data_IF_340682526913
#
_entry.id   IF_340682526913
#
_cell.length_a   1.000
_cell.length_b   1.000
_cell.length_c   1.000
_cell.angle_alpha   90.00
_cell.angle_beta   90.00
_cell.angle_gamma   90.00
#
_symmetry.space_group_name_H-M   'P 1'
#
loop_
_entity.id
_entity.type
_entity.pdbx_description
1 polymer ?
#
# COMPACT_ATOMS: atom_id res chain seq x y z
N UNK A 1 -34.73 -5.48 59.37
CA UNK A 1 -34.77 -5.04 58.26
C UNK A 1 -34.61 -6.38 57.10
N UNK A 2 -35.71 -6.42 56.89
CA UNK A 2 -35.66 -6.87 55.45
C UNK A 2 -34.83 -6.47 54.19
N UNK A 3 -33.76 -7.22 54.28
CA UNK A 3 -32.94 -6.95 53.21
C UNK A 3 -34.04 -7.25 52.08
N UNK A 4 -34.61 -6.38 50.96
CA UNK A 4 -35.71 -6.47 50.43
C UNK A 4 -34.58 -7.47 49.02
N UNK A 5 -35.60 -7.46 47.75
CA UNK A 5 -34.98 -8.02 46.74
C UNK A 5 -34.19 -7.06 45.93
N UNK A 6 -34.17 -5.89 46.04
CA UNK A 6 -33.15 -4.79 45.58
C UNK A 6 -32.08 -5.43 45.70
N UNK A 7 -31.40 -6.17 46.36
CA UNK A 7 -29.36 -7.17 46.05
C UNK A 7 -29.88 -8.20 45.07
N UNK A 8 -31.00 -8.54 44.54
CA UNK A 8 -31.44 -9.63 43.36
C UNK A 8 -31.46 -8.78 42.16
N UNK A 9 -32.27 -7.81 42.15
CA UNK A 9 -32.28 -6.95 41.42
C UNK A 9 -31.31 -6.58 40.46
N UNK A 10 -30.51 -5.48 41.50
CA UNK A 10 -29.14 -4.76 41.07
C UNK A 10 -27.87 -6.19 40.77
N UNK A 11 -27.85 -7.33 40.72
CA UNK A 11 -27.30 -8.41 40.57
C UNK A 11 -27.78 -8.75 38.98
N UNK A 12 -28.75 -8.81 38.86
CA UNK A 12 -29.67 -9.22 37.46
C UNK A 12 -29.13 -7.91 36.53
N UNK A 13 -29.50 -6.38 37.00
CA UNK A 13 -29.52 -5.55 36.64
C UNK A 13 -27.72 -5.39 35.77
N UNK A 14 -26.58 -5.87 37.12
CA UNK A 14 -25.25 -5.91 36.51
C UNK A 14 -24.85 -7.23 35.61
N UNK A 15 -25.79 -7.95 35.71
CA UNK A 15 -25.14 -9.32 34.20
C UNK A 15 -25.65 -9.29 33.60
N UNK A 16 -26.76 -8.03 33.29
CA UNK A 16 -27.20 -7.50 31.80
C UNK A 16 -26.23 -6.88 31.51
N UNK A 17 -26.18 -5.49 32.02
CA UNK A 17 -24.55 -4.64 31.74
C UNK A 17 -23.52 -5.24 31.39
N UNK A 18 -23.71 -6.48 31.67
CA UNK A 18 -22.18 -6.95 31.80
C UNK A 18 -22.72 -7.98 30.35
N UNK A 19 -23.25 -8.69 30.01
CA UNK A 19 -23.57 -9.60 28.84
C UNK A 19 -23.95 -8.30 27.58
N UNK A 20 -24.29 -7.31 28.18
CA UNK A 20 -24.64 -6.20 26.62
C UNK A 20 -23.07 -5.37 26.44
N UNK A 21 -21.92 -5.61 27.18
CA UNK A 21 -20.84 -4.95 27.16
C UNK A 21 -19.57 -6.08 26.25
N UNK A 22 -19.96 -7.31 27.04
CA UNK A 22 -19.88 -8.30 26.32
C UNK A 22 -19.81 -8.51 25.12
N UNK A 23 -21.12 -8.39 24.55
CA UNK A 23 -22.14 -8.35 23.28
C UNK A 23 -21.18 -7.33 22.00
N UNK A 24 -21.22 -6.36 23.09
CA UNK A 24 -20.55 -4.81 22.01
C UNK A 24 -19.30 -5.11 21.86
N UNK A 25 -18.16 -5.93 22.94
CA UNK A 25 -17.01 -6.16 22.70
C UNK A 25 -17.06 -6.92 21.83
N UNK A 26 -18.12 -8.43 21.10
CA UNK A 26 -17.64 -9.26 20.57
C UNK A 26 -18.45 -8.93 19.39
N UNK A 27 -18.90 -7.93 19.19
CA UNK A 27 -19.97 -7.12 18.21
C UNK A 27 -18.53 -6.81 17.17
N UNK A 28 -17.40 -5.80 17.80
CA UNK A 28 -16.65 -5.79 17.21
C UNK A 28 -14.89 -6.38 16.90
N UNK A 29 -15.76 -7.88 17.50
CA UNK A 29 -14.91 -9.30 17.05
C UNK A 29 -15.69 -10.22 15.82
N UNK A 30 -16.45 -9.28 15.50
CA UNK A 30 -17.76 -10.38 14.53
C UNK A 30 -17.12 -9.48 13.57
N UNK A 31 -16.14 -10.03 12.24
CA UNK A 31 -15.92 -9.75 10.95
C UNK A 31 -15.39 -10.70 10.17
N UNK A 32 -14.88 -10.73 9.08
CA UNK A 32 -14.44 -11.72 7.86
C UNK A 32 -12.89 -11.31 7.92
N UNK A 33 -12.31 -10.91 8.72
CA UNK A 33 -10.55 -11.12 8.53
C UNK A 33 -10.26 -11.73 8.12
N UNK A 34 -9.26 -12.03 7.10
CA UNK A 34 -8.44 -13.22 6.16
C UNK A 34 -7.31 -13.29 6.74
N UNK A 35 -7.12 -14.52 6.54
CA UNK A 35 -5.57 -15.60 6.88
C UNK A 35 -4.25 -14.53 6.25
N UNK A 36 -4.56 -14.50 5.42
CA UNK A 36 -3.27 -14.14 4.34
C UNK A 36 -3.51 -12.58 3.95
N UNK A 37 -2.52 -11.80 4.10
CA UNK A 37 -2.95 -10.12 2.93
C UNK A 37 -3.55 -10.39 1.32
N UNK A 38 -2.99 -11.60 0.96
CA UNK A 38 -3.19 -11.43 -0.62
C UNK A 38 -4.97 -11.78 -0.42
N UNK A 39 -5.30 -12.60 0.32
CA UNK A 39 -6.96 -13.08 0.71
C UNK A 39 -7.30 -12.03 1.19
N UNK A 40 -7.21 -10.78 1.50
CA UNK A 40 -7.65 -9.98 1.81
C UNK A 40 -7.82 -8.48 0.32
N UNK A 41 -7.06 -8.78 -0.50
CA UNK A 41 -6.63 -7.91 -1.78
C UNK A 41 -8.58 -8.15 -2.20
N UNK A 42 -8.73 -7.17 -2.67
CA UNK A 42 -9.89 -6.78 -3.84
C UNK A 42 -9.54 -7.50 -5.01
N UNK A 43 -10.89 -8.31 -5.54
CA UNK A 43 -11.32 -9.14 -6.45
C UNK A 43 -12.14 -8.52 -7.99
N UNK A 44 -12.70 -6.95 -7.13
CA UNK A 44 -13.50 -6.46 -8.23
C UNK A 44 -13.02 -6.02 -9.52
N UNK A 45 -11.60 -5.94 -10.13
CA UNK A 45 -11.27 -6.22 -11.42
C UNK A 45 -10.10 -7.41 -11.86
N UNK A 46 -10.00 -7.33 -12.96
CA UNK A 46 -8.40 -8.15 -13.31
C UNK A 46 -7.01 -7.29 -13.16
N UNK A 47 -6.46 -7.76 -11.60
CA UNK A 47 -5.53 -7.40 -10.82
C UNK A 47 -4.19 -7.93 -11.21
N UNK A 48 -3.02 -7.14 -11.64
CA UNK A 48 -1.87 -7.92 -11.19
C UNK A 48 -1.31 -7.15 -10.15
N UNK A 49 -0.73 -8.22 -8.56
CA UNK A 49 -0.41 -7.65 -8.18
C UNK A 49 1.01 -8.07 -7.49
N UNK A 50 1.44 -7.15 -7.28
CA UNK A 50 3.21 -7.02 -6.63
C UNK A 50 3.44 -6.75 -5.45
N UNK A 51 4.22 -7.33 -4.96
CA UNK A 51 4.21 -7.21 -3.99
C UNK A 51 5.40 -5.72 -3.43
N UNK A 52 4.96 -5.04 -2.45
CA UNK A 52 5.65 -4.13 -2.01
C UNK A 52 6.15 -4.12 -0.48
N UNK A 53 6.62 -2.36 -0.02
CA UNK A 53 6.98 -2.74 1.49
C UNK A 53 6.22 -3.15 2.31
N UNK A 54 6.29 -4.09 3.37
CA UNK A 54 5.71 -4.63 4.48
C UNK A 54 6.06 -4.61 6.15
N UNK A 55 5.18 -4.47 6.98
CA UNK A 55 5.13 -4.70 8.45
C UNK A 55 4.65 -5.76 8.71
N UNK A 56 4.43 -6.31 10.13
CA UNK A 56 4.03 -6.97 10.87
C UNK A 56 2.59 -6.68 10.33
N UNK A 57 2.08 -5.53 10.77
CA UNK A 57 0.76 -5.39 10.92
C UNK A 57 -0.23 -4.39 9.14
N UNK A 58 1.11 -4.77 8.06
CA UNK A 58 0.49 -3.70 6.79
C UNK A 58 1.64 -4.45 6.19
N UNK A 59 0.50 -4.47 5.04
CA UNK A 59 1.38 -5.35 3.32
C UNK A 59 0.66 -4.32 2.53
N UNK A 60 1.81 -3.42 1.76
CA UNK A 60 1.50 -2.64 0.53
C UNK A 60 1.70 -4.05 -0.72
N UNK A 61 0.56 -3.44 -1.51
CA UNK A 61 1.21 -4.52 -2.92
C UNK A 61 0.83 -3.24 -4.27
N UNK A 62 1.88 -2.97 -4.81
CA UNK A 62 1.41 -2.61 -6.32
C UNK A 62 0.42 -3.57 -6.69
N UNK A 63 -0.03 -2.61 -8.37
CA UNK A 63 -0.79 -3.63 -8.73
C UNK A 63 -0.62 -2.33 -10.22
N UNK A 64 -1.00 -3.65 -11.20
CA UNK A 64 -1.47 -3.39 -12.63
C UNK A 64 -2.63 -3.57 -12.83
N UNK A 65 -3.90 -2.28 -13.72
CA UNK A 65 -5.42 -3.01 -13.11
C UNK A 65 -5.99 -2.60 -14.92
N UNK A 66 -7.00 -3.23 -15.66
CA UNK A 66 -7.31 -3.21 -16.84
C UNK A 66 -6.57 -2.58 -17.88
N UNK A 67 -5.11 -2.75 -18.17
CA UNK A 67 -4.60 -2.33 -18.78
C UNK A 67 -4.02 -1.18 -18.94
N UNK A 68 -4.73 -0.07 -17.68
CA UNK A 68 -4.47 1.22 -17.92
C UNK A 68 -4.04 1.65 -16.63
N UNK A 69 -4.32 1.33 -15.32
CA UNK A 69 -4.38 1.29 -14.27
C UNK A 69 -2.75 1.34 -13.64
N UNK A 70 -2.55 1.97 -13.00
CA UNK A 70 -1.34 1.78 -11.62
C UNK A 70 -1.54 2.04 -10.34
N UNK A 71 -1.17 1.53 -9.32
CA UNK A 71 -1.70 2.11 -8.11
C UNK A 71 -1.12 1.52 -6.85
N UNK A 72 -1.56 1.44 -5.49
CA UNK A 72 -0.74 0.94 -4.97
C UNK A 72 -2.67 0.25 -3.65
N UNK A 73 -2.56 -0.91 -3.50
CA UNK A 73 -3.51 -1.24 -2.45
C UNK A 73 -2.64 -1.60 -0.57
N UNK A 74 -3.15 -1.16 0.18
CA UNK A 74 -2.87 -1.40 1.28
C UNK A 74 -3.41 -2.56 1.95
N UNK A 75 -3.21 -3.32 2.81
CA UNK A 75 -3.77 -4.36 3.65
C UNK A 75 -3.61 -4.13 5.25
N UNK A 76 -4.21 -4.24 6.11
CA UNK A 76 -3.68 -4.29 7.57
C UNK A 76 -4.13 -5.50 8.28
N UNK A 77 -3.49 -6.05 9.39
CA UNK A 77 -3.78 -6.98 10.15
C UNK A 77 -4.08 -6.10 11.15
N UNK A 78 -5.51 -6.72 11.59
CA UNK A 78 -6.18 -6.56 13.08
C UNK A 78 -6.70 -7.87 13.51
N UNK A 79 -6.98 -7.82 14.89
CA UNK A 79 -7.48 -9.13 16.03
C UNK A 79 -8.15 -9.89 15.08
N UNK A 80 -9.20 -9.51 13.75
CA UNK A 80 -10.04 -10.22 13.01
C UNK A 80 -9.18 -11.07 12.37
N UNK A 81 -8.07 -10.62 11.77
CA UNK A 81 -7.39 -10.87 10.24
C UNK A 81 -6.45 -9.80 9.31
N UNK A 82 -6.38 -9.58 8.26
CA UNK A 82 -6.29 -9.27 7.48
C UNK A 82 -7.72 -8.15 6.40
N UNK A 83 -7.60 -7.36 6.01
CA UNK A 83 -8.92 -6.28 6.00
C UNK A 83 -7.95 -5.41 5.27
N UNK A 84 -8.45 -5.54 3.48
CA UNK A 84 -8.52 -4.14 2.50
C UNK A 84 -8.50 -2.97 3.41
N UNK A 85 -7.69 -2.12 3.09
CA UNK A 85 -8.11 -0.40 3.64
C UNK A 85 -8.06 1.06 2.48
N UNK A 86 -6.76 0.95 1.68
CA UNK A 86 -7.06 2.25 1.20
C UNK A 86 -6.19 1.68 -0.28
N UNK A 87 -6.98 2.35 -1.21
CA UNK A 87 -6.75 2.42 -3.16
C UNK A 87 -6.14 3.50 -3.06
N UNK A 88 -4.93 3.58 -4.06
CA UNK A 88 -4.64 4.57 -4.74
C UNK A 88 -3.96 4.11 -5.78
N UNK A 89 -4.90 4.96 -6.87
CA UNK A 89 -4.56 4.42 -8.33
C UNK A 89 -4.31 5.74 -9.12
N UNK A 90 -3.39 5.69 -10.52
CA UNK A 90 -3.41 6.98 -11.32
C UNK A 90 -3.08 6.13 -13.10
N UNK A 91 -3.64 6.72 -14.06
CA UNK A 91 -3.61 6.28 -15.22
C UNK A 91 -1.49 5.45 -15.28
N UNK A 92 -2.05 4.37 -15.89
CA UNK A 92 -0.64 4.03 -16.29
C UNK A 92 0.03 4.47 -17.30
N UNK A 93 0.98 5.79 -16.98
CA UNK A 93 1.61 6.31 -17.84
C UNK A 93 2.94 5.15 -19.28
N UNK A 94 1.78 4.93 -20.24
CA UNK A 94 2.51 4.62 -21.65
C UNK A 94 2.36 5.27 -22.69
N UNK A 95 3.55 5.35 -23.40
CA UNK A 95 5.26 4.87 -23.26
C UNK A 95 5.63 5.79 -22.13
N UNK A 96 6.49 5.14 -21.38
CA UNK A 96 7.80 5.97 -20.53
C UNK A 96 9.06 6.07 -21.38
N UNK A 97 9.63 6.98 -21.93
CA UNK A 97 10.59 7.24 -21.76
C UNK A 97 12.07 6.50 -21.08
N UNK A 98 13.17 6.86 -21.54
CA UNK A 98 14.19 6.24 -21.20
C UNK A 98 14.83 6.86 -20.70
N UNK A 99 15.49 6.88 -18.56
CA UNK A 99 16.09 7.71 -18.41
C UNK A 99 15.34 8.65 -17.96
N UNK A 100 13.83 9.13 -17.81
CA UNK A 100 13.47 9.74 -18.19
C UNK A 100 11.64 9.82 -16.72
N UNK A 101 12.23 10.43 -15.37
CA UNK A 101 10.96 10.59 -14.32
C UNK A 101 9.58 11.69 -14.78
N UNK A 102 8.75 11.56 -15.27
CA UNK A 102 7.19 12.25 -15.86
C UNK A 102 6.44 12.53 -14.75
N UNK A 103 6.15 11.19 -13.74
CA UNK A 103 5.31 11.56 -12.43
C UNK A 103 5.46 10.92 -11.68
N UNK A 104 5.05 11.44 -10.11
CA UNK A 104 5.03 10.54 -8.86
C UNK A 104 3.85 10.42 -8.59
N UNK A 105 3.38 9.66 -7.47
CA UNK A 105 2.24 9.49 -6.73
C UNK A 105 2.22 9.24 -5.44
N UNK A 106 1.39 9.44 -4.39
CA UNK A 106 1.50 9.59 -2.80
C UNK A 106 0.73 8.79 -2.84
N UNK A 107 0.55 7.75 -1.60
CA UNK A 107 -0.65 7.00 -0.79
C UNK A 107 -0.25 7.17 0.79
N UNK A 108 -0.19 8.80 0.85
CA UNK A 108 0.09 9.30 1.85
C UNK A 108 1.17 8.22 2.98
N UNK A 109 1.89 7.26 2.96
CA UNK A 109 2.84 6.58 3.03
C UNK A 109 4.09 6.75 2.47
N UNK A 110 3.94 6.17 1.16
CA UNK A 110 5.12 6.10 0.33
C UNK A 110 5.07 7.32 -0.33
N UNK A 111 5.72 7.57 -1.19
CA UNK A 111 5.98 8.18 -2.48
C UNK A 111 6.96 6.91 -3.58
N UNK A 112 6.10 7.46 -4.86
CA UNK A 112 6.22 6.57 -5.88
C UNK A 112 5.74 6.62 -7.06
N UNK A 113 6.49 5.68 -7.92
CA UNK A 113 6.22 5.97 -9.46
C UNK A 113 6.74 4.64 -10.55
N UNK A 114 6.28 5.06 -11.63
CA UNK A 114 7.19 3.96 -12.85
C UNK A 114 8.11 4.76 -13.55
N UNK A 115 9.65 4.22 -13.57
CA UNK A 115 10.25 4.24 -14.59
C UNK A 115 11.00 3.55 -16.09
N UNK A 116 11.40 3.88 -16.55
CA UNK A 116 12.36 2.87 -17.60
C UNK A 116 13.85 3.13 -17.57
N UNK A 117 14.62 2.63 -17.02
CA UNK A 117 15.62 2.73 -16.41
C UNK A 117 16.96 2.05 -17.50
N UNK A 118 17.84 2.51 -17.89
CA UNK A 118 19.11 2.01 -18.76
C UNK A 118 20.48 1.92 -18.35
N UNK A 119 21.22 1.01 -17.65
CA UNK A 119 22.25 1.38 -17.38
C UNK A 119 22.22 1.47 -16.06
N UNK A 120 23.03 2.18 -15.27
CA UNK A 120 23.85 1.92 -14.08
C UNK A 120 22.90 3.57 -13.47
N UNK A 121 21.73 3.54 -13.68
CA UNK A 121 21.20 4.14 -12.79
C UNK A 121 20.07 4.60 -11.49
N UNK A 122 19.87 5.44 -10.97
CA UNK A 122 18.77 5.48 -9.78
C UNK A 122 17.98 6.26 -9.52
N UNK A 123 17.54 6.17 -8.79
CA UNK A 123 16.24 6.88 -8.44
C UNK A 123 16.65 7.76 -6.97
N UNK A 124 16.79 8.88 -6.90
CA UNK A 124 16.64 9.73 -5.49
C UNK A 124 15.82 10.46 -5.48
N UNK A 125 14.82 10.71 -4.01
CA UNK A 125 13.85 11.34 -3.65
C UNK A 125 14.74 12.43 -2.81
N UNK A 126 14.94 13.63 -2.90
CA UNK A 126 15.28 14.43 -1.30
C UNK A 126 16.27 14.40 -1.17
N UNK A 127 17.22 13.34 -1.69
CA UNK A 127 18.50 12.55 -1.29
C UNK A 127 18.38 11.12 -0.40
N UNK A 128 17.14 10.53 -0.84
CA UNK A 128 17.75 9.29 -0.25
C UNK A 128 17.14 8.34 -1.53
N UNK A 129 18.02 7.57 -1.81
CA UNK A 129 18.06 6.52 -3.08
C UNK A 129 16.77 5.59 -2.99
N UNK A 130 15.91 5.51 -3.70
CA UNK A 130 14.55 4.77 -3.35
C UNK A 130 14.85 3.17 -4.04
N UNK A 131 13.85 2.77 -3.57
CA UNK A 131 13.58 1.22 -3.48
C UNK A 131 13.06 0.81 -5.11
N UNK A 132 13.85 -0.22 -5.92
CA UNK A 132 13.29 -0.64 -7.44
C UNK A 132 12.94 -1.91 -7.02
N UNK A 133 11.97 -2.04 -8.21
CA UNK A 133 11.35 -3.45 -8.12
C UNK A 133 10.91 -3.43 -9.62
N UNK A 134 12.18 -4.35 -10.16
CA UNK A 134 11.90 -4.80 -11.61
C UNK A 134 10.74 -5.63 -12.05
N UNK A 135 9.70 -4.92 -13.09
CA UNK A 135 8.42 -5.60 -13.60
C UNK A 135 9.17 -6.61 -14.47
N UNK A 136 10.21 -7.05 -14.80
CA UNK A 136 10.53 -7.64 -15.58
C UNK A 136 10.38 -9.27 -15.45
N UNK A 137 10.59 -9.42 -14.08
CA UNK A 137 10.05 -10.61 -13.13
C UNK A 137 8.74 -10.99 -13.58
N UNK A 138 7.82 -10.36 -14.05
CA UNK A 138 6.57 -10.52 -14.32
C UNK A 138 6.08 -11.64 -15.20
N UNK A 139 4.97 -12.22 -15.83
CA UNK A 139 4.99 -13.17 -16.81
C UNK A 139 4.93 -12.70 -18.25
N UNK A 140 5.24 -13.24 -19.67
CA UNK A 140 5.72 -12.69 -20.33
C UNK A 140 3.79 -11.65 -21.18
N UNK A 141 2.88 -12.71 -20.41
CA UNK A 141 1.55 -12.02 -20.91
C UNK A 141 1.55 -11.11 -20.14
N UNK A 142 1.93 -10.56 -18.57
CA UNK A 142 1.22 -9.49 -18.13
C UNK A 142 2.03 -8.27 -18.86
N UNK A 143 3.59 -8.77 -18.94
CA UNK A 143 4.26 -7.80 -19.29
C UNK A 143 3.75 -7.37 -21.09
N UNK A 144 3.13 -8.00 -21.69
CA UNK A 144 2.97 -7.98 -23.29
C UNK A 144 1.75 -6.68 -22.88
N UNK A 145 0.67 -7.40 -22.46
CA UNK A 145 -0.94 -6.88 -21.71
C UNK A 145 -0.62 -5.39 -21.02
N UNK A 146 0.04 -5.41 -20.64
CA UNK A 146 -0.04 -4.05 -19.77
C UNK A 146 1.38 -2.76 -21.04
N UNK A 147 2.40 -3.34 -21.65
CA UNK A 147 3.37 -3.27 -22.06
C UNK A 147 3.98 -2.06 -21.27
N UNK A 148 4.84 -3.15 -20.10
CA UNK A 148 5.57 -2.49 -19.10
C UNK A 148 6.93 -2.98 -18.95
N UNK A 149 7.85 -3.42 -20.73
CA UNK A 149 8.44 -4.62 -21.08
C UNK A 149 9.69 -3.28 -20.13
N UNK A 150 10.80 -3.67 -19.75
CA UNK A 150 11.85 -2.49 -18.98
C UNK A 150 11.13 -1.52 -18.03
N UNK A 151 10.03 -1.57 -17.54
CA UNK A 151 9.96 -0.93 -16.58
C UNK A 151 10.31 -1.28 -14.93
N UNK A 152 10.29 -0.69 -14.15
CA UNK A 152 10.51 -0.79 -12.68
C UNK A 152 9.70 0.21 -12.25
N UNK A 153 9.17 -0.20 -10.64
CA UNK A 153 8.49 0.56 -9.78
C UNK A 153 9.68 1.31 -8.71
N UNK A 154 9.82 2.19 -8.59
CA UNK A 154 10.68 2.64 -7.72
C UNK A 154 9.68 3.57 -6.29
N UNK A 155 9.89 3.85 -5.52
CA UNK A 155 9.54 3.77 -3.84
C UNK A 155 10.62 4.10 -3.12
N UNK A 156 9.48 5.85 -2.33
CA UNK A 156 10.44 5.30 -0.95
C UNK A 156 9.54 5.75 -0.19
N UNK A 157 9.64 5.19 1.34
CA UNK A 157 8.93 5.58 2.38
C UNK A 157 8.86 6.85 3.26
N UNK A 158 8.17 7.21 3.70
CA UNK A 158 8.10 8.81 4.24
C UNK A 158 8.79 8.50 5.39
N UNK A 159 8.56 7.73 6.07
CA UNK A 159 9.22 7.16 7.22
C UNK A 159 11.29 7.55 7.39
N UNK A 160 11.97 7.52 6.06
CA UNK A 160 12.99 8.02 5.15
C UNK A 160 13.02 9.03 5.09
N UNK A 161 12.39 9.98 4.76
CA UNK A 161 12.24 11.21 4.20
C UNK A 161 12.02 12.22 5.61
N UNK A 162 13.31 13.24 5.49
CA UNK A 162 12.99 14.94 6.06
C UNK A 162 11.72 15.58 6.07
N UNK A 163 11.39 15.66 4.86
CA UNK A 163 10.27 16.69 4.34
C UNK A 163 9.46 15.91 3.64
N UNK A 164 8.28 16.01 3.58
CA UNK A 164 7.25 15.80 2.62
C UNK A 164 6.23 16.69 2.19
N UNK A 165 6.28 18.36 2.11
CA UNK A 165 5.84 19.21 1.69
C UNK A 165 5.91 19.39 0.30
N UNK A 166 7.37 18.79 -0.19
CA UNK A 166 7.91 18.81 -1.75
C UNK A 166 9.21 18.06 -1.72
N UNK A 167 8.75 17.12 -2.79
CA UNK A 167 9.50 16.22 -3.42
C UNK A 167 10.93 16.37 -4.79
N UNK A 168 11.21 16.34 -4.75
CA UNK A 168 13.24 16.31 -5.67
C UNK A 168 12.77 15.08 -6.27
N UNK A 169 12.65 13.82 -6.71
CA UNK A 169 13.23 13.22 -7.59
C UNK A 169 14.03 13.23 -8.81
N UNK A 170 15.02 12.67 -8.91
CA UNK A 170 16.07 12.72 -9.39
C UNK A 170 17.01 11.59 -9.82
N UNK A 171 16.66 11.18 -11.00
CA UNK A 171 17.59 10.40 -12.07
C UNK A 171 19.12 10.29 -11.81
N UNK A 172 20.01 9.66 -11.19
CA UNK A 172 21.64 9.70 -11.08
C UNK A 172 22.40 8.71 -11.67
N UNK A 173 22.98 9.06 -12.53
CA UNK A 173 24.37 8.23 -13.21
C UNK A 173 24.77 7.86 -12.49
N UNK A 174 25.70 6.82 -12.88
CA UNK A 174 26.98 5.68 -12.39
C UNK A 174 28.19 6.88 -11.95
N UNK A 175 27.92 8.31 -12.50
CA UNK A 175 29.03 9.71 -12.27
C UNK A 175 28.41 10.25 -11.33
N UNK A 176 27.54 10.23 -10.40
CA UNK A 176 26.44 11.25 -10.09
C UNK A 176 26.04 12.35 -10.51
N UNK A 177 25.75 12.36 -12.11
CA UNK A 177 25.62 13.65 -12.73
C UNK A 177 23.33 13.00 -12.92
N UNK A 178 22.76 14.40 -12.40
CA UNK A 178 21.36 14.01 -12.94
C UNK A 178 20.78 14.29 -14.05
N UNK A 179 20.43 12.90 -14.35
CA UNK A 179 20.15 13.24 -15.75
C UNK A 179 18.84 13.23 -16.13
N UNK A 180 18.23 13.35 -14.99
CA UNK A 180 16.03 13.75 -15.22
C UNK A 180 15.90 14.42 -13.64
N UNK A 181 15.05 15.50 -13.31
CA UNK A 181 14.45 15.83 -12.50
C UNK A 181 12.83 16.29 -12.49
N UNK A 182 12.35 15.73 -11.67
CA UNK A 182 11.05 16.45 -11.32
C UNK A 182 10.67 16.67 -9.69
N UNK A 183 9.97 17.71 -9.68
CA UNK A 183 9.82 18.36 -8.81
C UNK A 183 8.74 18.69 -8.44
N UNK A 184 7.71 18.04 -6.88
CA UNK A 184 6.21 18.25 -7.31
C UNK A 184 5.61 18.54 -5.91
#
# INVERSE_FOLDING_TARGET
MRKGPYRITLLALALIAIAFLVNQYFIQFTGNGKKTPEEALPTDSQYEWIDGPKTENEQRFFFLSNKKYFGTSVVTKNLKGWSAHERVSASLPNPLEENKVTQAFSDQKIIYGLVKLSGEVKVDVNGVTAELIDLNSLSEDVLSIYNVNDYSIWYVQFSHLENHENFTIKLINSNNETISELSI
#
